data_IF_512254453923
#
_entry.id   IF_512254453923
#
_cell.length_a   1.000
_cell.length_b   1.000
_cell.length_c   1.000
_cell.angle_alpha   90.00
_cell.angle_beta   90.00
_cell.angle_gamma   90.00
#
_symmetry.space_group_name_H-M   'P 1'
#
loop_
_entity.id
_entity.type
_entity.pdbx_description
1 polymer ?
#
# COMPACT_ATOMS: atom_id res chain seq x y z
N UNK A 1 19.93 -10.03 -10.14
CA UNK A 1 20.90 -11.84 -10.47
C UNK A 1 20.38 -11.72 -11.70
N UNK A 2 21.53 -11.81 -12.51
CA UNK A 2 21.56 -12.02 -14.07
C UNK A 2 20.40 -12.93 -14.64
N UNK A 3 19.32 -12.59 -15.23
CA UNK A 3 17.83 -13.02 -15.23
C UNK A 3 18.19 -14.17 -16.23
N UNK A 4 19.47 -13.30 -17.30
CA UNK A 4 19.88 -14.58 -18.54
C UNK A 4 20.19 -16.01 -18.13
N UNK A 5 20.57 -15.49 -16.94
CA UNK A 5 21.36 -17.12 -16.02
C UNK A 5 20.18 -18.23 -15.68
N UNK A 6 19.16 -17.45 -15.21
CA UNK A 6 17.80 -17.70 -14.28
C UNK A 6 16.82 -18.79 -15.33
N UNK A 7 16.83 -17.82 -16.71
CA UNK A 7 15.80 -18.23 -17.72
C UNK A 7 16.28 -18.04 -18.54
N UNK A 8 17.24 -19.02 -19.21
CA UNK A 8 17.97 -19.80 -20.65
C UNK A 8 17.25 -20.03 -21.07
N UNK A 9 15.71 -20.16 -21.41
CA UNK A 9 15.24 -20.93 -22.70
C UNK A 9 14.08 -19.22 -22.92
N UNK A 10 14.59 -18.39 -22.49
CA UNK A 10 13.59 -17.16 -22.73
C UNK A 10 14.18 -16.54 -23.87
N UNK A 11 12.96 -15.62 -24.72
CA UNK A 11 13.65 -15.06 -26.14
C UNK A 11 13.66 -14.09 -26.36
N UNK A 12 14.66 -13.21 -25.31
CA UNK A 12 15.05 -12.06 -24.66
C UNK A 12 16.66 -11.90 -24.73
N UNK A 13 16.91 -10.87 -25.62
CA UNK A 13 18.37 -10.11 -24.82
C UNK A 13 18.62 -9.85 -23.56
N UNK A 14 19.69 -9.52 -23.12
CA UNK A 14 20.02 -8.97 -21.69
C UNK A 14 19.43 -7.12 -22.04
N UNK A 15 19.18 -6.99 -22.83
CA UNK A 15 18.89 -5.29 -23.08
C UNK A 15 17.56 -5.51 -23.24
N UNK A 16 16.60 -6.21 -23.77
CA UNK A 16 15.26 -6.56 -23.79
C UNK A 16 14.20 -6.68 -22.15
N UNK A 17 15.71 -7.47 -21.52
CA UNK A 17 14.87 -8.23 -20.11
C UNK A 17 14.92 -6.44 -19.40
N UNK A 18 16.46 -5.20 -19.22
CA UNK A 18 16.72 -4.46 -19.12
C UNK A 18 15.03 -3.43 -19.19
N UNK A 19 14.87 -3.34 -20.29
CA UNK A 19 13.85 -2.71 -20.90
C UNK A 19 12.17 -2.71 -20.29
N UNK A 20 11.85 -4.21 -20.25
CA UNK A 20 10.65 -5.21 -19.73
C UNK A 20 10.76 -4.87 -17.97
N UNK A 21 11.93 -5.03 -17.43
CA UNK A 21 12.01 -4.98 -15.98
C UNK A 21 11.85 -3.14 -15.78
N UNK A 22 12.74 -2.10 -16.71
CA UNK A 22 11.86 -0.72 -16.49
C UNK A 22 10.40 -0.47 -16.89
N UNK A 23 10.34 -1.38 -17.65
CA UNK A 23 8.62 -0.78 -17.66
C UNK A 23 7.89 -1.25 -16.80
N UNK A 24 8.28 -2.33 -16.07
CA UNK A 24 6.76 -2.78 -15.14
C UNK A 24 7.27 -2.15 -13.71
N UNK A 25 8.44 -1.82 -13.17
CA UNK A 25 9.05 -0.97 -11.91
C UNK A 25 8.07 0.50 -12.05
N UNK A 26 8.63 1.03 -13.53
CA UNK A 26 8.31 2.57 -13.77
C UNK A 26 6.15 2.30 -13.68
N UNK A 27 5.57 1.52 -13.85
CA UNK A 27 4.26 1.07 -14.07
C UNK A 27 3.83 1.54 -12.75
N UNK A 28 4.47 -0.15 -11.90
CA UNK A 28 3.97 -0.66 -10.59
C UNK A 28 4.30 1.11 -9.55
N UNK A 29 5.30 1.68 -9.77
CA UNK A 29 5.58 2.96 -9.03
C UNK A 29 4.85 3.98 -8.57
N UNK A 30 4.15 4.05 -10.71
CA UNK A 30 3.17 5.18 -10.76
C UNK A 30 1.52 4.66 -9.92
N UNK A 31 1.10 3.23 -10.54
CA UNK A 31 0.46 3.06 -9.09
C UNK A 31 0.12 2.68 -7.62
N UNK A 32 1.51 2.19 -7.31
CA UNK A 32 1.51 2.19 -5.54
C UNK A 32 1.41 3.27 -5.09
N UNK A 33 0.33 3.29 -4.40
CA UNK A 33 0.16 4.30 -3.37
C UNK A 33 0.59 4.00 -1.57
N UNK A 34 -0.06 2.58 -1.10
CA UNK A 34 0.53 2.13 -0.15
C UNK A 34 2.12 2.46 0.41
N UNK A 35 3.08 1.91 -0.45
CA UNK A 35 4.48 2.29 -0.36
C UNK A 35 4.61 3.45 -0.14
N UNK A 36 4.32 4.75 -0.37
CA UNK A 36 4.71 5.82 -0.05
C UNK A 36 4.49 6.13 0.89
N UNK A 37 3.68 5.53 1.92
CA UNK A 37 3.66 6.09 3.34
C UNK A 37 4.30 5.11 4.33
N UNK A 38 3.85 3.80 3.68
CA UNK A 38 4.41 2.27 4.98
C UNK A 38 5.74 2.58 4.67
N UNK A 39 6.43 2.54 5.85
CA UNK A 39 7.72 1.95 5.88
C UNK A 39 7.75 0.75 5.30
N UNK A 40 8.71 0.04 4.81
CA UNK A 40 9.25 -1.32 4.13
C UNK A 40 10.10 -2.15 5.26
N UNK A 41 9.99 -3.30 5.09
CA UNK A 41 10.65 -4.38 6.06
C UNK A 41 11.13 -5.53 5.28
N UNK A 42 12.17 -5.67 4.86
CA UNK A 42 12.92 -6.42 4.07
C UNK A 42 13.87 -6.09 3.24
N UNK A 43 14.04 -6.51 1.67
CA UNK A 43 13.71 -7.98 1.50
C UNK A 43 13.97 -9.14 2.49
N UNK A 44 13.20 -10.05 2.54
CA UNK A 44 13.36 -11.54 3.30
C UNK A 44 13.74 -12.05 2.49
N UNK A 45 13.34 -12.50 1.06
CA UNK A 45 13.76 -13.62 0.61
C UNK A 45 12.69 -14.84 0.65
N UNK A 46 12.59 -14.87 -0.96
CA UNK A 46 11.40 -16.24 -1.29
C UNK A 46 11.14 -17.37 -0.61
N UNK A 47 11.82 -17.91 0.66
CA UNK A 47 11.99 -18.75 1.64
C UNK A 47 11.19 -18.64 2.85
N UNK A 48 10.87 -17.29 2.97
CA UNK A 48 10.06 -17.21 4.13
C UNK A 48 8.60 -16.77 3.88
N UNK A 49 7.97 -17.66 4.22
CA UNK A 49 6.51 -17.74 4.21
C UNK A 49 5.55 -17.38 5.51
N UNK A 50 5.52 -16.96 6.48
CA UNK A 50 5.48 -16.46 7.65
C UNK A 50 6.21 -15.32 8.34
N UNK A 51 6.09 -14.39 8.82
CA UNK A 51 6.48 -13.51 9.86
C UNK A 51 5.38 -13.41 10.59
N UNK A 52 6.38 -13.08 12.08
CA UNK A 52 6.19 -12.80 13.34
C UNK A 52 5.13 -11.77 13.26
N UNK A 53 4.22 -10.85 13.98
CA UNK A 53 3.59 -10.05 14.12
C UNK A 53 2.89 -9.82 15.53
N UNK A 54 3.71 -8.43 16.11
CA UNK A 54 3.27 -8.14 17.61
C UNK A 54 2.40 -7.81 17.35
N UNK A 55 1.04 -7.17 18.33
CA UNK A 55 0.02 -6.57 18.37
C UNK A 55 0.03 -5.61 19.51
N UNK A 56 0.00 -4.38 19.81
CA UNK A 56 -0.32 -3.59 20.86
C UNK A 56 -1.81 -3.05 20.69
N UNK A 57 -2.81 -3.55 21.58
CA UNK A 57 -3.69 -3.46 21.80
C UNK A 57 -4.27 -1.46 22.22
N UNK A 58 -3.27 -1.17 23.56
CA UNK A 58 -3.51 0.09 23.49
C UNK A 58 -2.46 0.32 24.41
N UNK A 59 -1.95 2.12 23.84
CA UNK A 59 -0.82 2.40 24.97
C UNK A 59 -1.38 2.35 26.14
N UNK A 60 -0.15 1.79 27.09
CA UNK A 60 -0.26 2.54 28.32
C UNK A 60 0.47 3.52 28.61
N UNK A 61 0.28 4.46 29.72
CA UNK A 61 0.34 5.18 30.02
C UNK A 61 1.62 5.39 30.58
N UNK A 62 3.39 6.28 30.57
CA UNK A 62 5.00 6.26 31.59
C UNK A 62 4.06 6.25 33.13
N UNK A 63 4.85 5.50 33.58
CA UNK A 63 4.59 5.54 34.99
C UNK A 63 5.56 6.86 35.89
N UNK A 64 4.99 8.15 36.38
CA UNK A 64 6.02 8.79 37.57
C UNK A 64 6.24 7.68 38.56
N UNK A 65 6.82 7.83 39.39
CA UNK A 65 7.45 7.92 40.81
C UNK A 65 8.92 8.01 41.34
N UNK A 66 8.70 8.33 42.63
CA UNK A 66 9.83 9.16 43.07
C UNK A 66 11.11 7.92 43.10
N UNK A 67 11.08 6.72 43.75
CA UNK A 67 11.91 5.88 43.75
C UNK A 67 12.33 5.10 42.66
N UNK A 68 11.35 4.77 41.13
CA UNK A 68 11.70 4.17 40.25
C UNK A 68 11.25 2.35 40.30
N UNK A 69 10.24 2.18 41.72
CA UNK A 69 10.36 0.90 41.84
C UNK A 69 9.67 0.08 41.56
N UNK A 70 8.37 0.97 40.97
CA UNK A 70 7.31 0.44 39.63
C UNK A 70 7.89 -0.12 38.25
N UNK A 71 7.49 -1.38 38.32
CA UNK A 71 7.69 -1.93 36.73
C UNK A 71 6.67 -1.89 36.39
N UNK A 72 6.01 -1.39 34.96
CA UNK A 72 5.11 -1.46 33.84
C UNK A 72 5.87 -1.65 32.70
N UNK A 73 6.34 -2.72 32.36
CA UNK A 73 7.08 -2.77 30.69
C UNK A 73 6.06 -2.85 29.47
N UNK A 74 5.87 -2.49 28.27
CA UNK A 74 5.18 -2.49 27.30
C UNK A 74 5.34 -3.46 26.82
N UNK A 75 4.66 -4.55 27.06
CA UNK A 75 4.21 -5.79 26.70
C UNK A 75 3.54 -6.21 25.02
N UNK A 76 3.96 -6.79 23.88
CA UNK A 76 2.56 -6.73 23.11
C UNK A 76 1.75 -8.08 23.86
N UNK A 77 0.29 -7.52 23.19
CA UNK A 77 -0.80 -7.87 23.74
C UNK A 77 -1.21 -9.76 22.97
N UNK A 78 -0.75 -9.64 21.94
CA UNK A 78 -0.92 -10.84 21.10
C UNK A 78 0.51 -11.15 20.39
N UNK A 79 0.41 -12.23 19.96
CA UNK A 79 1.58 -12.51 19.07
C UNK A 79 0.81 -13.39 17.97
N UNK A 80 0.90 -13.22 16.44
CA UNK A 80 0.40 -13.84 15.44
C UNK A 80 1.22 -13.77 14.68
N UNK A 81 0.92 -14.99 13.28
CA UNK A 81 2.03 -15.09 12.63
C UNK A 81 1.16 -14.96 11.43
N UNK A 82 1.81 -14.10 10.45
CA UNK A 82 0.78 -14.18 8.98
C UNK A 82 1.58 -14.32 8.09
N UNK A 83 0.83 -15.11 7.46
CA UNK A 83 1.61 -15.83 6.20
C UNK A 83 1.75 -14.58 4.93
N UNK A 84 2.84 -14.95 3.98
CA UNK A 84 3.33 -13.90 3.06
C UNK A 84 2.44 -14.51 1.86
N UNK A 85 1.16 -13.63 1.28
CA UNK A 85 0.92 -14.12 0.01
C UNK A 85 1.65 -13.67 -1.41
N UNK A 86 1.66 -14.70 -2.24
CA UNK A 86 1.67 -13.85 -3.42
C UNK A 86 0.85 -13.07 -4.16
N UNK A 87 1.58 -12.07 -4.64
CA UNK A 87 0.52 -11.55 -5.72
C UNK A 87 1.29 -11.78 -6.79
N UNK A 88 0.24 -12.43 -7.79
CA UNK A 88 0.89 -12.73 -9.57
C UNK A 88 -0.03 -12.52 -10.32
N UNK A 89 0.13 -11.91 -11.58
CA UNK A 89 -0.31 -12.00 -13.14
C UNK A 89 0.50 -12.21 -13.81
N UNK A 90 0.07 -12.86 -14.84
CA UNK A 90 0.24 -13.59 -15.88
C UNK A 90 -0.02 -12.75 -17.50
N UNK A 91 1.17 -12.43 -18.03
CA UNK A 91 1.20 -12.04 -19.50
C UNK A 91 1.79 -12.66 -20.34
N UNK A 92 1.47 -12.74 -21.84
CA UNK A 92 1.90 -12.99 -23.13
C UNK A 92 2.34 -12.33 -24.05
N UNK A 93 3.94 -12.86 -24.52
CA UNK A 93 4.24 -11.88 -25.30
C UNK A 93 4.25 -12.97 -26.78
N UNK A 94 4.21 -12.72 -28.13
CA UNK A 94 3.36 -13.14 -28.90
C UNK A 94 4.89 -13.69 -29.55
N UNK A 95 5.28 -14.31 -30.29
CA UNK A 95 6.33 -14.75 -30.96
C UNK A 95 6.29 -13.99 -32.15
N UNK A 96 5.49 -13.84 -32.99
CA UNK A 96 5.12 -13.12 -34.36
C UNK A 96 6.07 -11.92 -33.79
N UNK A 97 5.41 -11.06 -33.07
CA UNK A 97 5.91 -10.03 -32.62
C UNK A 97 7.35 -9.81 -32.25
N UNK A 98 8.42 -10.63 -31.74
CA UNK A 98 9.36 -10.94 -31.46
C UNK A 98 9.79 -11.28 -32.65
N UNK A 99 9.82 -12.05 -33.55
CA UNK A 99 10.58 -11.95 -34.97
C UNK A 99 10.35 -11.07 -35.74
N UNK A 100 9.36 -10.14 -35.45
CA UNK A 100 9.43 -8.78 -36.34
C UNK A 100 10.22 -7.88 -36.14
N UNK A 101 10.22 -7.75 -34.17
CA UNK A 101 10.65 -6.90 -33.63
C UNK A 101 12.71 -6.95 -33.96
N UNK A 102 12.83 -8.54 -33.99
CA UNK A 102 14.43 -8.89 -34.29
C UNK A 102 14.43 -8.76 -36.00
N UNK A 103 14.03 -8.61 -36.99
CA UNK A 103 14.15 -8.72 -37.89
C UNK A 103 14.28 -6.89 -38.38
N UNK A 104 13.24 -5.95 -37.91
CA UNK A 104 13.04 -4.74 -38.16
C UNK A 104 13.98 -3.71 -37.18
N UNK A 105 14.90 -4.51 -35.98
CA UNK A 105 15.44 -3.89 -35.11
C UNK A 105 14.31 -2.52 -34.54
N UNK A 106 12.94 -2.70 -34.34
CA UNK A 106 11.97 -2.20 -34.04
C UNK A 106 12.30 -2.34 -32.56
N UNK A 107 11.87 -1.60 -31.16
CA UNK A 107 11.65 -2.05 -30.00
C UNK A 107 10.48 -3.17 -29.96
N UNK A 108 10.45 -3.97 -28.45
CA UNK A 108 9.34 -5.03 -28.12
C UNK A 108 8.13 -4.00 -26.85
N UNK A 109 6.91 -4.36 -27.98
CA UNK A 109 5.90 -3.86 -27.10
C UNK A 109 6.04 -4.76 -25.99
N UNK A 110 6.12 -3.90 -24.82
CA UNK A 110 5.68 -4.38 -23.41
C UNK A 110 4.46 -3.56 -22.86
N UNK A 111 3.39 -3.41 -23.80
CA UNK A 111 2.43 -3.10 -23.38
C UNK A 111 1.75 -4.10 -22.25
N UNK A 112 1.72 -5.09 -22.78
CA UNK A 112 1.03 -6.56 -21.91
C UNK A 112 2.04 -6.42 -20.09
N UNK A 113 3.36 -6.28 -20.04
CA UNK A 113 3.86 -6.45 -18.86
C UNK A 113 3.49 -5.20 -18.01
N UNK A 114 3.27 -4.01 -19.07
CA UNK A 114 3.16 -3.03 -17.96
C UNK A 114 1.58 -2.61 -17.47
N UNK A 115 0.51 -3.47 -18.10
CA UNK A 115 -0.81 -3.93 -17.74
C UNK A 115 -0.75 -4.70 -16.51
N UNK A 116 -0.38 -6.12 -16.82
CA UNK A 116 -0.37 -7.06 -15.85
C UNK A 116 0.62 -6.33 -14.13
N UNK A 117 1.39 -5.69 -14.77
CA UNK A 117 2.25 -5.24 -13.37
C UNK A 117 1.26 -3.92 -12.75
N UNK A 118 0.49 -3.14 -13.20
CA UNK A 118 -0.60 -1.91 -12.80
C UNK A 118 -1.50 -2.82 -12.27
N UNK A 119 -2.20 -4.21 -12.61
CA UNK A 119 -2.84 -5.04 -11.97
C UNK A 119 -2.68 -5.41 -10.27
N UNK A 120 -1.25 -5.83 -10.48
CA UNK A 120 -0.40 -6.41 -9.24
C UNK A 120 -0.18 -5.35 -8.17
N UNK A 121 0.06 -3.96 -8.65
CA UNK A 121 -0.15 -3.24 -7.64
C UNK A 121 -1.51 -2.57 -7.44
N UNK A 122 -2.44 -2.88 -8.29
CA UNK A 122 -3.62 -2.76 -7.60
C UNK A 122 -4.11 -3.14 -6.19
N UNK A 123 -3.80 -4.73 -6.78
CA UNK A 123 -4.28 -5.71 -5.36
C UNK A 123 -2.87 -5.63 -4.57
N UNK A 124 -2.10 -5.05 -4.68
CA UNK A 124 -0.99 -4.63 -3.58
C UNK A 124 -1.88 -3.43 -2.38
N UNK A 125 -2.71 -2.21 -3.42
CA UNK A 125 -2.79 -1.35 -2.22
C UNK A 125 -4.40 -2.14 -1.82
N UNK A 126 -5.11 -2.98 -2.64
CA UNK A 126 -6.02 -3.89 -1.84
C UNK A 126 -6.01 -4.37 -0.80
N UNK A 127 -4.71 -5.21 -0.69
CA UNK A 127 -4.39 -6.09 0.26
C UNK A 127 -3.99 -5.24 1.65
N UNK A 128 -3.59 -3.81 0.98
CA UNK A 128 -2.85 -3.27 2.34
C UNK A 128 -4.11 -2.26 3.20
N UNK A 129 -5.10 -1.68 2.12
CA UNK A 129 -6.41 -1.38 2.42
C UNK A 129 -7.52 -2.64 3.43
N UNK A 130 -7.95 -3.38 2.36
CA UNK A 130 -9.12 -3.76 2.26
C UNK A 130 -8.59 -5.32 3.03
N UNK A 131 -7.31 -5.57 3.44
CA UNK A 131 -6.67 -7.24 3.76
C UNK A 131 -7.61 -7.92 3.12
N UNK A 132 -7.61 -9.15 3.24
CA UNK A 132 -7.51 -10.63 2.73
C UNK A 132 -8.28 -11.30 4.00
N UNK A 133 -9.61 -11.37 3.99
CA UNK A 133 -10.24 -12.54 4.67
C UNK A 133 -9.90 -14.25 4.89
N UNK A 134 -9.56 -14.66 3.60
CA UNK A 134 -9.25 -15.89 3.09
C UNK A 134 -8.15 -16.52 3.82
N UNK A 135 -6.97 -15.34 4.32
CA UNK A 135 -5.89 -15.66 4.90
C UNK A 135 -5.73 -15.07 5.94
N UNK A 136 -7.11 -14.54 6.74
CA UNK A 136 -6.89 -13.84 8.21
C UNK A 136 -6.18 -12.66 8.23
N UNK A 137 -5.94 -11.86 6.75
CA UNK A 137 -4.95 -10.83 6.77
C UNK A 137 -5.63 -9.38 7.23
N UNK A 138 -5.39 -8.60 8.12
CA UNK A 138 -6.04 -7.36 8.10
C UNK A 138 -5.51 -6.08 7.71
N UNK A 139 -6.85 -5.25 6.53
CA UNK A 139 -6.20 -4.37 6.10
C UNK A 139 -6.69 -3.00 6.95
N UNK A 140 -6.07 -2.46 6.55
CA UNK A 140 -5.82 -0.67 7.56
C UNK A 140 -7.75 -0.52 7.38
N UNK A 141 -8.74 -0.81 6.49
CA UNK A 141 -10.04 -0.73 6.91
C UNK A 141 -10.79 -1.91 7.30
N UNK A 142 -10.36 -2.61 7.48
CA UNK A 142 -10.65 -3.54 8.24
C UNK A 142 -10.20 -4.20 10.23
N UNK A 143 -8.85 -3.59 10.19
CA UNK A 143 -8.48 -3.79 11.56
C UNK A 143 -8.80 -3.74 12.52
N UNK A 144 -9.10 -4.50 13.72
CA UNK A 144 -10.12 -4.37 15.13
C UNK A 144 -9.14 -3.34 15.85
N UNK A 145 -10.20 -2.50 16.70
CA UNK A 145 -9.60 -1.60 17.48
C UNK A 145 -8.85 -0.36 16.81
N UNK A 146 -9.19 0.43 15.42
CA UNK A 146 -9.43 1.26 14.79
C UNK A 146 -10.07 2.43 15.22
N UNK A 147 -9.95 3.39 15.45
CA UNK A 147 -10.77 4.78 15.40
C UNK A 147 -11.99 4.67 14.17
N UNK A 148 -12.73 5.07 14.41
CA UNK A 148 -13.92 5.18 13.47
C UNK A 148 -14.05 6.65 13.63
N UNK A 149 -14.45 7.70 12.59
CA UNK A 149 -15.06 8.94 12.62
C UNK A 149 -15.65 8.92 11.58
N UNK A 150 -17.61 8.97 12.05
CA UNK A 150 -18.48 9.30 11.44
C UNK A 150 -18.27 10.40 10.74
N UNK A 151 -18.51 10.31 9.19
CA UNK A 151 -18.17 12.07 8.03
C UNK A 151 -19.32 12.56 7.91
N UNK A 152 -19.16 13.73 8.06
CA UNK A 152 -20.32 14.98 7.80
C UNK A 152 -20.87 14.84 6.11
N UNK A 153 -21.54 15.98 5.75
CA UNK A 153 -21.52 15.73 4.29
C UNK A 153 -20.89 16.50 3.44
N UNK A 154 -19.51 16.28 2.60
CA UNK A 154 -18.53 17.20 2.16
C UNK A 154 -19.18 17.97 0.91
N UNK A 155 -19.84 17.52 0.65
CA UNK A 155 -20.48 18.79 -0.05
C UNK A 155 -20.81 19.98 0.27
N UNK A 156 -21.04 20.31 1.97
CA UNK A 156 -20.80 21.90 2.36
C UNK A 156 -19.23 21.94 2.79
N UNK A 157 -19.11 22.89 2.13
CA UNK A 157 -17.72 23.38 2.43
C UNK A 157 -16.85 23.75 3.97
N UNK A 158 -16.01 22.77 4.24
CA UNK A 158 -15.58 23.42 5.95
C UNK A 158 -15.51 22.30 6.69
N UNK A 159 -16.74 21.15 6.07
CA UNK A 159 -17.05 19.65 7.18
C UNK A 159 -15.86 18.85 7.03
N UNK A 160 -15.20 18.66 5.76
CA UNK A 160 -14.18 17.67 5.19
C UNK A 160 -12.67 17.94 6.02
N UNK A 161 -12.35 19.89 6.26
CA UNK A 161 -11.82 20.40 7.52
C UNK A 161 -11.59 19.49 8.48
N UNK A 162 -12.82 20.15 9.02
CA UNK A 162 -13.29 19.23 10.27
C UNK A 162 -12.98 17.93 10.91
N UNK A 163 -13.45 17.76 9.83
CA UNK A 163 -13.32 15.39 10.07
C UNK A 163 -12.35 15.14 10.55
N UNK A 164 -11.64 15.50 9.35
CA UNK A 164 -10.28 15.62 9.30
C UNK A 164 -9.42 15.68 11.12
N UNK A 165 -9.88 17.13 11.38
CA UNK A 165 -9.26 17.72 12.12
C UNK A 165 -9.53 16.93 13.59
N UNK A 166 -10.81 16.34 13.17
CA UNK A 166 -11.76 15.27 14.48
C UNK A 166 -10.68 13.71 14.76
N UNK A 167 -10.83 13.14 13.03
CA UNK A 167 -10.43 12.24 13.12
C UNK A 167 -8.77 12.53 13.58
N UNK A 168 -7.72 13.77 13.21
CA UNK A 168 -6.34 13.59 14.12
C UNK A 168 -6.68 14.13 15.55
N UNK A 169 -7.26 14.27 15.89
CA UNK A 169 -7.39 14.87 17.50
C UNK A 169 -7.59 13.04 18.17
N UNK A 170 -8.60 12.04 17.40
CA UNK A 170 -8.82 11.35 18.77
C UNK A 170 -7.51 10.15 18.54
N UNK A 171 -6.76 10.08 17.27
CA UNK A 171 -5.31 9.91 17.02
C UNK A 171 -4.55 10.55 18.10
N UNK A 172 -4.76 11.93 18.45
CA UNK A 172 -3.41 12.38 18.82
C UNK A 172 -3.89 12.29 20.79
N UNK A 173 -5.46 11.88 20.92
CA UNK A 173 -5.46 11.27 22.15
C UNK A 173 -5.33 10.15 22.61
N UNK A 174 -4.67 9.20 21.38
CA UNK A 174 -4.21 7.85 21.71
C UNK A 174 -2.96 7.93 21.76
N UNK A 175 -2.04 9.18 21.83
CA UNK A 175 -0.90 9.52 22.17
C UNK A 175 0.08 9.03 20.68
N UNK A 176 -0.32 8.90 19.72
CA UNK A 176 0.31 8.99 18.28
C UNK A 176 0.62 10.68 18.14
N UNK A 177 1.35 10.93 17.60
CA UNK A 177 1.84 12.24 17.66
C UNK A 177 1.47 13.12 15.94
N UNK A 178 2.25 11.84 15.10
CA UNK A 178 2.57 12.25 13.32
C UNK A 178 3.81 11.99 13.02
N UNK A 179 4.39 12.07 12.14
CA UNK A 179 3.83 12.32 11.08
C UNK A 179 1.96 11.51 10.78
N UNK A 180 1.43 12.10 9.60
CA UNK A 180 -0.04 11.34 9.42
C UNK A 180 0.17 11.79 8.30
N UNK A 181 -0.46 10.64 7.23
CA UNK A 181 -0.93 10.69 6.03
C UNK A 181 -2.48 10.10 5.68
N UNK A 182 -3.03 10.96 4.85
CA UNK A 182 -4.25 10.78 4.64
C UNK A 182 -4.42 9.68 3.73
N UNK A 183 -5.13 9.32 3.04
CA UNK A 183 -5.66 8.16 1.67
C UNK A 183 -6.71 8.35 1.75
N UNK A 184 -7.48 8.79 0.43
CA UNK A 184 -9.00 8.84 0.02
C UNK A 184 -9.23 8.48 -1.01
N UNK A 185 -10.42 8.35 -1.08
CA UNK A 185 -11.67 7.89 -2.16
C UNK A 185 -11.59 8.94 -3.54
N UNK A 186 -11.09 8.05 -4.82
CA UNK A 186 -10.69 9.34 -5.67
C UNK A 186 -12.66 10.39 -5.86
N UNK A 187 -13.04 10.16 -5.42
CA UNK A 187 -14.56 10.59 -4.84
C UNK A 187 -14.63 11.87 -4.01
N UNK A 188 -14.15 11.58 -3.06
CA UNK A 188 -13.69 12.15 -1.69
C UNK A 188 -12.51 13.36 -2.23
N UNK A 189 -11.60 13.08 -2.90
CA UNK A 189 -10.42 13.59 -3.19
C UNK A 189 -10.93 14.69 -3.83
N UNK A 190 -11.67 14.23 -5.32
CA UNK A 190 -12.35 15.00 -6.02
C UNK A 190 -13.10 16.58 -5.00
N UNK A 191 -13.73 15.98 -4.01
CA UNK A 191 -14.27 17.34 -3.34
C UNK A 191 -13.85 18.23 -2.38
N UNK A 192 -12.37 17.57 -2.20
CA UNK A 192 -11.41 18.34 -1.26
C UNK A 192 -11.10 19.62 -1.93
N UNK A 193 -10.86 19.69 -3.54
CA UNK A 193 -10.28 20.18 -4.75
C UNK A 193 -11.31 21.39 -4.80
N UNK A 194 -12.69 21.66 -4.03
CA UNK A 194 -13.77 22.62 -4.40
C UNK A 194 -12.97 23.64 -3.60
N UNK A 195 -13.19 24.87 -4.63
CA UNK A 195 -13.10 26.07 -3.76
C UNK A 195 -14.14 26.55 -2.86
N UNK A 196 -13.76 26.78 -1.56
CA UNK A 196 -14.15 27.62 -0.87
C UNK A 196 -15.13 29.07 -0.88
N UNK A 197 -16.67 29.06 -1.14
CA UNK A 197 -16.97 30.63 -1.41
C UNK A 197 -17.00 31.43 -0.97
N UNK A 198 -16.35 31.48 -0.14
CA UNK A 198 -15.48 32.92 1.03
C UNK A 198 -14.50 33.20 1.23
N UNK A 199 -13.57 32.39 1.18
CA UNK A 199 -12.04 32.34 1.18
C UNK A 199 -11.31 32.24 -0.45
N UNK A 200 -11.95 31.61 -1.35
CA UNK A 200 -11.59 31.61 -2.73
C UNK A 200 -10.14 30.43 -2.01
N UNK A 201 -9.30 30.37 -1.14
CA UNK A 201 -8.34 28.70 -1.22
C UNK A 201 -9.53 28.06 -1.06
N UNK A 202 -8.17 26.64 -1.47
CA UNK A 202 -8.55 25.77 -2.00
C UNK A 202 -8.22 24.54 -0.49
N UNK A 203 -9.84 23.42 -0.06
CA UNK A 203 -9.65 23.00 1.20
C UNK A 203 -8.84 22.42 1.39
N UNK A 204 -8.14 21.51 0.28
CA UNK A 204 -7.09 20.36 0.36
C UNK A 204 -5.70 21.27 0.24
N UNK A 205 -5.35 22.58 0.61
CA UNK A 205 -4.51 22.97 1.03
C UNK A 205 -4.17 23.11 2.88
N UNK A 206 -4.84 23.43 2.89
CA UNK A 206 -5.23 23.82 4.82
C UNK A 206 -5.14 21.95 4.99
N UNK A 207 -5.75 20.94 4.54
CA UNK A 207 -5.23 19.48 4.90
C UNK A 207 -4.32 19.23 4.69
N UNK A 208 -3.22 19.68 3.92
CA UNK A 208 -1.83 19.57 3.52
C UNK A 208 -0.78 19.97 4.38
N UNK A 209 -1.61 21.29 5.15
CA UNK A 209 -0.87 21.73 6.19
C UNK A 209 -1.29 21.09 7.68
N UNK A 210 -2.20 20.17 7.66
CA UNK A 210 -2.15 19.12 8.91
C UNK A 210 -1.88 18.03 8.85
N UNK A 211 -1.89 17.59 7.06
CA UNK A 211 -1.26 16.31 7.06
C UNK A 211 -0.07 16.27 6.66
N UNK A 212 0.82 16.14 7.60
CA UNK A 212 2.58 16.33 7.15
C UNK A 212 3.29 15.27 5.95
N UNK A 213 2.60 14.18 5.84
CA UNK A 213 3.12 13.26 5.49
C UNK A 213 2.09 12.49 3.66
N UNK A 214 1.45 13.56 3.40
CA UNK A 214 1.27 14.14 2.34
C UNK A 214 -0.39 13.27 2.08
N UNK A 215 -1.13 13.61 1.34
CA UNK A 215 -2.66 13.67 1.06
C UNK A 215 -2.88 12.70 -0.47
N UNK A 216 -2.98 11.40 -0.26
CA UNK A 216 -2.94 10.58 -1.32
C UNK A 216 -4.98 10.28 -1.81
N UNK A 217 -4.91 9.60 -3.35
CA UNK A 217 -6.01 9.01 -3.61
C UNK A 217 -5.72 7.66 -3.96
N UNK A 218 -6.47 6.74 -3.34
CA UNK A 218 -6.21 5.07 -3.93
C UNK A 218 -7.70 4.51 -4.46
N UNK A 219 -8.05 4.02 -5.33
CA UNK A 219 -9.11 3.58 -6.07
C UNK A 219 -9.52 2.42 -5.56
N UNK A 220 -8.60 1.95 -4.90
CA UNK A 220 -9.36 0.43 -4.02
C UNK A 220 -10.22 0.77 -2.90
N UNK A 221 -10.18 2.01 -2.20
CA UNK A 221 -11.15 2.33 -1.03
C UNK A 221 -11.99 2.50 -1.73
N UNK A 222 -12.97 1.04 -1.61
CA UNK A 222 -14.53 1.29 -2.20
C UNK A 222 -15.12 2.79 -1.10
N UNK A 223 -16.40 2.91 -2.33
CA UNK A 223 -17.52 3.86 -1.63
C UNK A 223 -16.31 5.36 -1.09
N UNK A 224 -17.29 5.98 -0.69
CA UNK A 224 -16.64 7.50 0.15
C UNK A 224 -15.75 7.16 1.11
N UNK A 225 -15.13 6.43 1.02
CA UNK A 225 -14.10 6.23 2.63
C UNK A 225 -12.77 6.97 2.47
N UNK A 226 -12.45 7.19 3.66
CA UNK A 226 -10.76 7.45 3.63
C UNK A 226 -10.55 7.08 5.07
N UNK A 227 -8.71 7.08 5.07
CA UNK A 227 -8.05 6.42 6.33
C UNK A 227 -7.18 7.77 6.51
N UNK A 228 -7.47 8.07 7.50
CA UNK A 228 -6.24 8.74 8.34
C UNK A 228 -5.24 7.64 9.15
N UNK A 229 -3.85 7.90 8.47
CA UNK A 229 -2.91 7.16 9.64
C UNK A 229 -1.74 7.41 9.66
N UNK A 230 -0.80 7.48 11.23
CA UNK A 230 0.50 7.60 11.61
C UNK A 230 1.37 6.86 10.80
N UNK A 231 2.13 7.11 10.09
CA UNK A 231 3.46 6.69 9.02
C UNK A 231 4.79 6.07 9.98
N UNK A 232 4.66 6.03 11.29
CA UNK A 232 5.55 5.39 11.86
C UNK A 232 5.74 3.80 11.63
N UNK A 233 7.04 3.82 11.74
CA UNK A 233 7.04 1.94 11.68
C UNK A 233 6.93 0.98 12.77
N UNK A 234 6.50 1.93 13.79
CA UNK A 234 6.33 0.87 15.43
C UNK A 234 4.82 1.01 15.24
N UNK A 235 3.89 2.09 14.06
CA UNK A 235 3.06 1.47 14.48
C UNK A 235 2.23 0.51 12.77
N UNK A 236 3.20 0.83 11.91
CA UNK A 236 2.88 -0.31 10.50
C UNK A 236 4.26 -0.53 9.89
N UNK A 237 3.58 -1.75 9.25
CA UNK A 237 5.33 -1.79 7.88
C UNK A 237 4.79 -2.89 7.11
N UNK A 238 5.34 -2.94 6.09
CA UNK A 238 5.13 -3.67 4.73
C UNK A 238 6.15 -4.68 4.83
N UNK A 239 5.81 -5.63 5.32
CA UNK A 239 6.73 -7.30 5.15
C UNK A 239 6.97 -7.76 3.61
N UNK A 240 8.11 -7.45 2.78
CA UNK A 240 8.50 -7.69 1.61
C UNK A 240 9.65 -8.78 2.00
N UNK A 241 8.63 -10.22 0.89
CA UNK A 241 9.79 -11.34 0.70
C UNK A 241 10.19 -11.02 -0.33
N UNK A 242 9.84 -10.55 -1.00
CA UNK A 242 9.99 -10.62 -2.98
C UNK A 242 9.73 -9.35 -3.02
N UNK A 243 10.35 -8.49 -3.85
CA UNK A 243 9.87 -7.24 -4.41
C UNK A 243 9.20 -7.83 -5.83
N UNK A 244 9.05 -6.59 -6.41
CA UNK A 244 8.59 -6.81 -7.89
C UNK A 244 9.24 -7.20 -8.80
N UNK A 245 9.30 -8.51 -9.50
CA UNK A 245 9.82 -9.36 -10.23
C UNK A 245 8.92 -10.12 -11.40
N UNK A 246 9.91 -10.66 -12.46
CA UNK A 246 9.32 -10.76 -13.53
C UNK A 246 9.77 -11.88 -13.70
N UNK A 247 8.90 -13.40 -14.27
CA UNK A 247 9.85 -14.89 -14.32
C UNK A 247 9.17 -15.00 -15.50
N UNK A 248 9.91 -15.73 -16.15
CA UNK A 248 9.31 -16.26 -17.51
C UNK A 248 9.12 -17.94 -17.25
N UNK A 249 7.75 -18.26 -17.43
CA UNK A 249 6.83 -19.48 -16.88
C UNK A 249 7.35 -20.62 -18.46
N UNK A 250 7.04 -20.68 -19.30
CA UNK A 250 7.16 -21.62 -20.39
C UNK A 250 6.54 -21.02 -22.00
N UNK A 251 6.67 -21.54 -23.42
CA UNK A 251 6.21 -21.48 -24.25
C UNK A 251 5.00 -21.90 -24.88
N UNK A 252 3.80 -21.27 -24.73
CA UNK A 252 2.23 -22.82 -24.96
C UNK A 252 1.69 -21.88 -26.10
N UNK A 253 0.93 -22.59 -27.56
CA UNK A 253 1.21 -22.13 -28.69
C UNK A 253 1.87 -21.24 -29.43
N UNK A 254 2.94 -21.60 -29.52
CA UNK A 254 4.31 -20.60 -29.86
C UNK A 254 4.18 -19.02 -29.31
N UNK A 255 3.92 -19.10 -28.31
CA UNK A 255 3.77 -17.45 -27.61
C UNK A 255 4.61 -17.81 -26.27
N UNK A 256 5.16 -16.83 -25.59
CA UNK A 256 5.62 -16.92 -24.32
C UNK A 256 5.25 -16.24 -23.51
N UNK A 257 4.90 -16.96 -22.47
CA UNK A 257 4.26 -16.70 -20.95
C UNK A 257 5.43 -16.03 -20.30
N UNK A 258 4.95 -15.14 -18.98
CA UNK A 258 5.75 -14.44 -18.21
C UNK A 258 5.02 -14.48 -16.96
N UNK A 259 5.00 -14.02 -16.07
CA UNK A 259 4.48 -13.33 -14.38
C UNK A 259 5.20 -12.70 -13.99
N UNK A 260 4.20 -11.46 -14.00
CA UNK A 260 4.77 -10.64 -12.95
C UNK A 260 4.27 -10.89 -11.42
N UNK A 261 5.24 -11.09 -10.29
CA UNK A 261 4.97 -11.28 -9.35
C UNK A 261 5.60 -10.64 -7.94
N UNK A 262 5.27 -10.63 -6.91
CA UNK A 262 5.69 -10.43 -5.58
C UNK A 262 5.41 -10.80 -4.47
N UNK A 263 5.65 -11.12 -3.38
CA UNK A 263 5.36 -11.33 -1.80
C UNK A 263 5.76 -10.38 -0.79
N UNK A 264 4.44 -10.03 -0.30
CA UNK A 264 4.41 -9.07 0.80
C UNK A 264 2.95 -9.08 1.98
N UNK A 265 3.52 -8.79 2.77
CA UNK A 265 2.27 -8.29 4.05
C UNK A 265 2.00 -7.31 4.51
N UNK A 266 0.64 -6.69 4.72
CA UNK A 266 1.00 -5.81 5.70
C UNK A 266 1.24 -6.05 7.27
N UNK A 267 1.59 -4.85 8.22
CA UNK A 267 1.82 -5.62 9.58
C UNK A 267 1.44 -4.70 10.14
N UNK A 268 -0.24 -4.46 10.88
CA UNK A 268 -0.80 -2.90 11.64
C UNK A 268 -0.03 -3.33 13.36
N UNK A 269 1.12 -3.04 13.05
CA UNK A 269 1.63 -3.18 15.16
C UNK A 269 0.68 -2.67 16.08
N UNK A 270 0.00 -1.50 15.93
CA UNK A 270 -0.64 -0.69 16.59
C UNK A 270 -1.98 -0.28 15.70
N UNK A 271 -3.25 -0.91 15.89
CA UNK A 271 -4.22 -1.12 15.53
C UNK A 271 -4.71 1.19 15.21
N UNK A 272 -4.75 1.07 17.03
CA UNK A 272 -5.00 2.52 17.36
C UNK A 272 -4.51 3.97 16.94
N UNK A 273 -3.33 3.75 15.78
CA UNK A 273 -3.25 4.86 14.89
C UNK A 273 -3.37 4.66 13.86
N UNK A 274 -4.80 3.95 13.47
CA UNK A 274 -5.31 4.33 12.41
C UNK A 274 -7.15 4.66 12.61
N UNK A 275 -7.41 5.89 12.03
CA UNK A 275 -8.80 5.95 12.00
C UNK A 275 -9.36 6.27 10.47
N UNK A 276 -10.61 5.74 10.94
CA UNK A 276 -11.24 5.40 9.38
C UNK A 276 -12.18 6.35 9.13
N UNK A 277 -12.58 6.98 8.28
CA UNK A 277 -13.13 8.07 7.73
C UNK A 277 -14.39 7.53 7.38
N UNK A 278 -15.57 6.79 7.80
CA UNK A 278 -16.59 6.24 7.03
C UNK A 278 -18.06 7.01 6.88
N UNK A 279 -18.48 6.60 6.02
CA UNK A 279 -19.86 7.51 5.42
C UNK A 279 -20.61 7.25 6.60
N UNK A 280 -21.82 8.06 7.32
CA UNK A 280 -22.86 7.91 7.43
C UNK A 280 -24.10 7.26 6.41
N UNK A 281 -24.27 5.81 7.02
CA UNK A 281 -25.20 5.11 6.08
C UNK A 281 -26.93 5.79 6.95
#
# INVERSE_FOLDING_TARGET
MDKTKKYQDAPFSPDDWAELETTVVQTARRQLVGRRFTPLYGPLGAGIQSVPHFIYDAPKPGQLDLTGESSNPTQPSRRVNLNIPILYKDFTVYWRDLDLSDKLNTPIDFSAAADAASYVALKEDDLIFNGEDSLDIPGLMNVKGRHTQIREDWMKAGNAFQDVVEARNKLLSSGHSGPYALVLSPYLYSLLHRVHPETHVFEIEHVRELVTDGVYQSPVIKGHAGVLVETGEQNLDLAVAEDFDTAYLDSEDMNHHFRVYEALVPRIKRPTAVCTLEDPQ
#
